data_IF_155455865204
#
_entry.id   IF_155455865204
#
_cell.length_a   1.000
_cell.length_b   1.000
_cell.length_c   1.000
_cell.angle_alpha   90.00
_cell.angle_beta   90.00
_cell.angle_gamma   90.00
#
_symmetry.space_group_name_H-M   'P 1'
#
loop_
_entity.id
_entity.type
_entity.pdbx_description
1 polymer ?
#
# COMPACT_ATOMS: atom_id res chain seq x y z
N UNK A 1 5.93 19.65 -27.93
CA UNK A 1 6.56 19.83 -26.58
C UNK A 1 5.64 19.69 -25.53
N UNK A 2 6.17 19.00 -24.34
CA UNK A 2 4.82 18.83 -23.18
C UNK A 2 5.55 19.25 -21.68
N UNK A 3 6.18 20.36 -21.86
CA UNK A 3 6.75 20.99 -20.97
C UNK A 3 5.57 21.94 -20.21
N UNK A 4 4.66 22.51 -20.27
CA UNK A 4 3.47 23.05 -20.22
C UNK A 4 2.20 22.30 -19.79
N UNK A 5 2.48 21.41 -19.95
CA UNK A 5 1.28 20.14 -19.96
C UNK A 5 1.56 19.57 -18.23
N UNK A 6 1.23 19.69 -17.48
CA UNK A 6 1.11 19.36 -15.77
C UNK A 6 0.48 17.75 -16.35
N UNK A 7 1.33 16.92 -15.29
CA UNK A 7 0.42 15.48 -15.17
C UNK A 7 -0.68 16.10 -14.56
N UNK A 8 -1.72 14.84 -14.56
CA UNK A 8 -2.84 14.95 -13.89
C UNK A 8 -2.98 14.29 -12.38
N UNK A 9 -1.76 14.12 -11.87
CA UNK A 9 -0.93 13.82 -10.49
C UNK A 9 -0.92 14.88 -9.77
N UNK A 10 -0.59 15.89 -10.42
CA UNK A 10 0.11 16.76 -9.64
C UNK A 10 -0.39 17.98 -9.22
N UNK A 11 -0.18 17.88 -7.57
CA UNK A 11 -0.54 18.48 -6.92
C UNK A 11 -0.95 19.98 -7.04
N UNK A 12 -1.66 20.85 -6.27
CA UNK A 12 -1.86 22.55 -6.21
C UNK A 12 -0.50 23.16 -5.79
N UNK A 13 -0.45 24.16 -6.23
CA UNK A 13 0.80 24.82 -5.85
C UNK A 13 0.86 25.28 -4.77
N UNK A 14 0.21 25.27 -3.63
CA UNK A 14 0.41 25.21 -2.21
C UNK A 14 0.68 23.70 -1.80
N UNK A 15 0.85 22.92 -2.11
CA UNK A 15 1.46 21.99 -1.71
C UNK A 15 1.36 21.53 -0.03
N UNK A 16 1.94 22.29 0.58
CA UNK A 16 1.80 22.35 2.19
C UNK A 16 0.35 21.75 3.08
N UNK A 17 0.02 23.55 2.22
CA UNK A 17 -1.60 23.52 2.62
C UNK A 17 -2.32 22.21 2.13
N UNK A 18 -2.15 21.71 0.82
CA UNK A 18 -3.23 20.71 0.43
C UNK A 18 -2.45 19.51 1.06
N UNK A 19 -1.56 19.17 1.23
CA UNK A 19 -0.90 18.07 2.30
C UNK A 19 -1.67 17.51 3.58
N UNK A 20 -1.70 18.86 3.97
CA UNK A 20 -2.29 19.20 5.32
C UNK A 20 -3.57 18.88 5.62
N UNK A 21 -4.19 19.31 4.33
CA UNK A 21 -5.85 19.32 4.32
C UNK A 21 -6.52 17.45 4.29
N UNK A 22 -5.61 16.78 3.61
CA UNK A 22 -5.94 15.37 2.80
C UNK A 22 -5.57 14.68 4.09
N UNK A 23 -4.16 14.90 5.08
CA UNK A 23 -3.83 13.84 6.01
C UNK A 23 -4.94 14.39 7.10
N UNK A 24 -5.88 15.55 7.62
CA UNK A 24 -6.83 16.03 8.22
C UNK A 24 -7.88 15.30 7.59
N UNK A 25 -8.45 15.34 6.31
CA UNK A 25 -9.45 14.40 5.87
C UNK A 25 -9.22 13.23 6.42
N UNK A 26 -7.85 12.10 6.05
CA UNK A 26 -8.13 11.04 5.91
C UNK A 26 -7.80 10.64 7.60
N UNK A 27 -7.64 11.34 8.40
CA UNK A 27 -7.67 11.08 9.73
C UNK A 27 -9.18 10.93 10.68
N UNK A 28 -10.11 11.95 10.01
CA UNK A 28 -11.47 12.27 10.12
C UNK A 28 -11.92 10.68 9.62
N UNK A 29 -11.55 10.43 8.92
CA UNK A 29 -12.25 8.82 8.29
C UNK A 29 -11.66 8.14 9.04
N UNK A 30 -11.05 7.75 9.92
CA UNK A 30 -10.00 6.51 11.06
C UNK A 30 -9.11 6.59 10.08
N UNK A 31 -8.13 6.88 9.40
CA UNK A 31 -6.67 6.64 8.88
C UNK A 31 -5.63 7.44 10.33
N UNK A 32 -5.08 6.18 10.70
CA UNK A 32 -3.68 6.18 11.39
C UNK A 32 -3.37 7.64 10.94
N UNK A 33 -3.13 8.46 12.07
CA UNK A 33 -2.31 9.88 11.58
C UNK A 33 -0.73 10.38 11.03
N UNK A 34 -0.02 9.07 11.44
CA UNK A 34 0.87 8.81 10.92
C UNK A 34 0.76 8.45 9.04
N UNK A 35 0.23 7.45 9.08
CA UNK A 35 -0.41 6.96 7.66
C UNK A 35 -1.22 8.19 6.96
N UNK A 36 -1.90 8.93 7.37
CA UNK A 36 -3.01 9.82 6.67
C UNK A 36 -2.47 10.96 6.36
N UNK A 37 -0.75 11.34 7.28
CA UNK A 37 0.53 12.28 6.58
C UNK A 37 1.14 11.71 5.05
N UNK A 38 1.57 10.05 5.36
CA UNK A 38 2.07 9.89 4.45
C UNK A 38 1.31 9.50 2.78
N UNK A 39 -0.05 9.01 3.04
CA UNK A 39 -0.70 8.28 1.71
C UNK A 39 -0.52 10.02 0.33
N UNK A 40 -1.21 11.44 1.01
CA UNK A 40 -0.58 12.37 0.10
C UNK A 40 0.61 12.60 -0.67
N UNK A 41 1.40 12.58 0.08
CA UNK A 41 2.92 12.20 -0.44
C UNK A 41 3.00 11.32 -1.75
N UNK A 42 2.51 9.92 -1.39
CA UNK A 42 2.79 8.75 -1.79
C UNK A 42 1.79 8.72 -2.86
N UNK A 43 0.70 9.27 -3.16
CA UNK A 43 -0.53 8.82 -4.39
C UNK A 43 -0.76 10.78 -4.87
N UNK A 44 -0.40 11.59 -4.61
CA UNK A 44 -0.40 13.04 -4.83
C UNK A 44 -1.96 13.22 -5.13
N UNK A 45 -2.47 13.19 -5.87
CA UNK A 45 -3.82 13.54 -5.94
C UNK A 45 -4.52 11.84 -6.08
N UNK A 46 -3.79 10.90 -6.29
CA UNK A 46 -4.72 9.92 -6.13
C UNK A 46 -5.36 9.59 -4.67
N UNK A 47 -4.61 10.39 -3.81
CA UNK A 47 -4.98 9.83 -2.02
C UNK A 47 -6.39 9.47 -2.17
N UNK A 48 -7.22 11.02 -3.00
CA UNK A 48 -8.83 11.05 -2.71
C UNK A 48 -9.28 9.21 -2.95
N UNK A 49 -8.95 8.65 -4.05
CA UNK A 49 -9.19 6.96 -4.25
C UNK A 49 -9.10 6.39 -3.25
N UNK A 50 -8.21 6.43 -2.28
CA UNK A 50 -7.39 5.52 -1.25
C UNK A 50 -8.47 5.72 -0.36
N UNK A 51 -8.97 7.38 0.06
CA UNK A 51 -9.93 7.53 1.15
C UNK A 51 -11.44 7.28 0.52
N UNK A 52 -11.84 7.28 -0.48
CA UNK A 52 -12.81 6.77 -1.53
C UNK A 52 -12.72 4.99 -0.81
N UNK A 53 -12.37 4.15 -0.74
CA UNK A 53 -12.00 2.92 -0.39
C UNK A 53 -12.23 2.87 1.24
N UNK A 54 -11.60 3.86 2.02
CA UNK A 54 -12.19 3.69 3.20
C UNK A 54 -13.44 4.27 3.57
N UNK A 55 -13.76 5.25 2.84
CA UNK A 55 -15.39 5.31 3.16
C UNK A 55 -16.56 4.51 2.86
N UNK A 56 -15.70 3.74 1.87
CA UNK A 56 -17.10 2.77 1.58
C UNK A 56 -16.61 1.11 2.37
N UNK A 57 -15.43 1.78 2.86
CA UNK A 57 -15.30 -0.24 3.72
C UNK A 57 -14.74 0.36 4.87
N UNK A 58 -15.01 1.05 5.75
CA UNK A 58 -14.14 1.83 6.88
C UNK A 58 -12.79 0.79 7.90
N UNK A 59 -13.24 -0.46 8.14
CA UNK A 59 -11.87 -1.63 7.84
C UNK A 59 -10.58 -1.31 7.43
N UNK A 60 -10.65 -0.56 6.17
CA UNK A 60 -9.37 -0.15 5.49
C UNK A 60 -8.15 0.72 5.61
N UNK A 61 -9.19 1.56 6.45
CA UNK A 61 -8.27 2.44 7.05
C UNK A 61 -7.34 2.29 8.24
N UNK A 62 -7.58 0.64 8.20
CA UNK A 62 -6.20 -0.04 9.72
C UNK A 62 -5.03 -0.21 8.84
N UNK A 63 -4.19 -0.06 9.53
CA UNK A 63 -2.46 -0.41 9.50
C UNK A 63 -2.41 -1.82 8.71
N UNK A 64 -1.58 -2.19 7.77
CA UNK A 64 -1.19 -3.72 7.56
C UNK A 64 -0.37 -3.97 8.57
N UNK A 65 0.67 -3.18 9.11
CA UNK A 65 1.31 -3.36 10.25
C UNK A 65 1.41 -2.28 11.41
N UNK A 66 1.40 -2.74 12.43
CA UNK A 66 1.68 -1.47 13.42
C UNK A 66 2.79 -0.44 13.42
N UNK A 67 3.96 -1.35 12.66
CA UNK A 67 5.39 -0.56 12.61
C UNK A 67 5.25 0.14 11.18
N UNK A 68 4.74 0.35 10.50
CA UNK A 68 4.53 1.16 9.37
C UNK A 68 3.76 2.02 8.43
N UNK A 69 3.44 2.83 8.32
CA UNK A 69 2.29 3.85 7.87
C UNK A 69 1.63 3.55 6.64
N UNK A 70 1.45 2.17 6.76
CA UNK A 70 0.54 1.41 5.26
C UNK A 70 -0.60 0.70 5.48
N UNK A 71 -1.66 1.72 5.55
CA UNK A 71 -3.27 1.26 5.82
C UNK A 71 -3.39 0.03 4.55
N UNK A 72 -4.64 -0.83 5.19
CA UNK A 72 -5.21 -1.61 3.59
C UNK A 72 -5.78 -1.06 2.37
N UNK A 73 -6.28 0.10 3.14
CA UNK A 73 -6.88 0.81 1.49
C UNK A 73 -6.04 0.93 0.59
N UNK A 74 -4.77 0.84 0.59
CA UNK A 74 -3.60 0.74 -0.21
C UNK A 74 -3.17 -0.27 -0.78
N UNK A 75 -3.00 -1.22 -0.81
CA UNK A 75 -3.22 -3.03 -1.37
C UNK A 75 -4.49 -2.93 -1.95
N UNK A 76 -5.69 -2.51 -1.88
CA UNK A 76 -7.17 -2.52 -2.64
C UNK A 76 -6.87 -1.58 -3.88
N UNK A 77 -5.89 -0.44 -3.60
CA UNK A 77 -5.97 0.60 -4.45
C UNK A 77 -4.64 -0.12 -5.19
N UNK A 78 -3.51 -0.42 -5.12
CA UNK A 78 -2.88 -1.01 -5.91
C UNK A 78 -3.51 -2.01 -7.12
N UNK A 79 -4.16 -2.80 -6.27
CA UNK A 79 -4.77 -4.11 -6.92
C UNK A 79 -5.65 -3.49 -8.18
N UNK A 80 -6.92 -2.91 -7.82
CA UNK A 80 -7.84 -2.09 -8.70
C UNK A 80 -7.02 -1.27 -9.94
N UNK A 81 -6.42 -0.09 -9.39
CA UNK A 81 -5.62 1.11 -10.56
C UNK A 81 -4.51 0.91 -10.96
N UNK A 82 -2.88 -0.26 -10.26
CA UNK A 82 -1.88 0.42 -10.56
C UNK A 82 -1.48 -1.51 -11.34
N UNK A 83 -2.42 -1.99 -11.47
CA UNK A 83 -2.22 -3.20 -12.60
C UNK A 83 -1.12 -3.93 -11.40
N UNK A 84 -1.29 -4.28 -10.87
CA UNK A 84 -0.48 -5.24 -9.55
C UNK A 84 -1.45 -6.29 -8.88
N UNK A 85 -0.85 -7.31 -9.64
CA UNK A 85 -1.25 -8.28 -9.96
C UNK A 85 -0.67 -9.79 -9.00
N UNK A 86 0.23 -9.07 -8.52
CA UNK A 86 0.74 -10.35 -6.99
C UNK A 86 0.82 -9.83 -5.92
N UNK A 87 0.83 -10.46 -5.17
CA UNK A 87 1.02 -9.92 -3.46
C UNK A 87 2.65 -9.45 -3.29
N UNK A 88 3.37 -10.11 -4.36
CA UNK A 88 4.95 -8.92 -4.28
C UNK A 88 4.87 -7.82 -4.90
N UNK A 89 4.49 -7.51 -5.99
CA UNK A 89 4.09 -6.47 -6.30
C UNK A 89 3.90 -5.56 -5.58
N UNK A 90 2.27 -5.74 -4.99
CA UNK A 90 1.99 -4.86 -4.00
C UNK A 90 3.18 -4.47 -2.85
N UNK A 91 3.67 -5.44 -2.19
CA UNK A 91 4.20 -5.53 -0.85
C UNK A 91 5.73 -5.05 -0.82
N UNK A 92 6.34 -4.55 -2.42
CA UNK A 92 7.78 -4.55 -2.57
C UNK A 92 7.61 -3.21 -3.07
N UNK A 93 7.02 -3.26 -4.42
CA UNK A 93 7.03 -2.25 -5.11
C UNK A 93 5.74 -1.20 -5.35
N UNK A 94 4.82 -1.40 -4.88
CA UNK A 94 3.95 -0.26 -4.78
C UNK A 94 3.95 0.01 -2.81
N UNK A 95 4.27 -0.48 -2.23
CA UNK A 95 4.00 -0.40 -0.74
C UNK A 95 4.91 -1.04 -0.30
N UNK A 96 6.32 -0.35 -0.14
CA UNK A 96 7.86 -1.33 -0.44
C UNK A 96 7.62 -1.86 1.80
N UNK A 97 6.42 -1.77 2.44
CA UNK A 97 6.33 -3.04 3.39
C UNK A 97 7.25 -4.01 3.53
N UNK A 98 7.85 -5.00 2.11
CA UNK A 98 8.61 -6.23 3.05
C UNK A 98 10.29 -5.51 3.24
N UNK A 99 10.39 -4.42 2.16
CA UNK A 99 11.66 -3.93 2.36
C UNK A 99 12.02 -2.90 3.84
N UNK A 100 10.90 -2.64 4.67
CA UNK A 100 11.02 -2.24 5.88
C UNK A 100 10.70 -2.78 7.37
N UNK A 101 9.70 -3.98 7.16
CA UNK A 101 9.47 -4.89 7.91
C UNK A 101 9.13 -6.52 7.63
N UNK A 102 8.82 -7.25 8.86
CA UNK A 102 8.48 -8.61 7.99
C UNK A 102 7.24 -8.82 8.63
N UNK A 103 6.19 -8.68 7.81
CA UNK A 103 4.64 -8.98 8.38
C UNK A 103 4.52 -10.74 8.37
N UNK A 104 3.86 -10.98 9.40
CA UNK A 104 3.32 -12.10 9.98
C UNK A 104 2.74 -13.18 9.20
N UNK A 105 2.71 -14.38 8.85
CA UNK A 105 1.84 -14.84 7.71
C UNK A 105 0.22 -14.82 7.81
N UNK A 106 -0.24 -14.38 8.86
CA UNK A 106 -1.71 -13.84 9.08
C UNK A 106 -1.76 -12.38 8.92
N UNK A 107 -0.83 -11.77 8.29
CA UNK A 107 -1.09 -10.26 7.98
C UNK A 107 -1.20 -10.79 6.37
N UNK A 108 -0.04 -11.51 5.71
CA UNK A 108 -0.27 -11.66 4.64
C UNK A 108 -1.34 -12.40 3.93
N UNK A 109 -1.64 -13.37 4.49
CA UNK A 109 -2.82 -13.73 4.22
C UNK A 109 -4.49 -12.85 4.06
N UNK A 110 -4.41 -11.75 5.34
CA UNK A 110 -5.11 -10.80 5.25
C UNK A 110 -5.00 -10.08 4.00
N UNK A 111 -3.85 -9.74 3.91
CA UNK A 111 -3.45 -8.74 2.32
C UNK A 111 -4.21 -9.64 0.94
N UNK A 112 -3.72 -11.32 1.43
CA UNK A 112 -3.76 -11.89 0.28
C UNK A 112 -5.18 -11.80 -0.17
N UNK A 113 -6.14 -12.07 0.88
CA UNK A 113 -7.63 -12.29 0.90
C UNK A 113 -8.33 -11.07 0.86
N UNK A 114 -7.72 -9.12 0.90
CA UNK A 114 -8.27 -8.42 0.55
C UNK A 114 -8.28 -8.57 -1.59
N UNK A 115 -6.62 -8.31 -1.62
CA UNK A 115 -6.51 -8.45 -3.14
C UNK A 115 -6.90 -9.75 -3.96
N UNK A 116 -7.34 -10.49 -3.38
CA UNK A 116 -7.93 -11.78 -3.86
C UNK A 116 -8.92 -11.32 -4.39
N UNK A 117 -9.68 -10.98 -3.13
CA UNK A 117 -11.40 -10.35 -3.46
C UNK A 117 -11.43 -9.36 -4.97
N UNK A 118 -10.25 -8.46 -5.03
CA UNK A 118 -10.03 -7.38 -6.42
C UNK A 118 -9.70 -8.23 -7.33
N UNK A 119 -9.48 -9.03 -7.33
CA UNK A 119 -8.56 -9.65 -8.50
C UNK A 119 -9.05 -11.07 -8.88
N UNK A 120 -10.25 -11.14 -8.35
CA UNK A 120 -10.96 -12.96 -8.28
C UNK A 120 -9.70 -14.03 -7.68
N UNK A 121 -9.12 -13.99 -7.27
CA UNK A 121 -8.12 -15.04 -7.02
C UNK A 121 -8.96 -16.30 -5.85
N UNK A 122 -8.72 -17.19 -6.60
CA UNK A 122 -8.95 -18.57 -5.45
C UNK A 122 -8.39 -18.67 -4.58
N UNK A 123 -8.85 -19.06 -3.13
CA UNK A 123 -8.04 -20.10 -2.02
C UNK A 123 -6.57 -20.70 -2.61
N UNK A 124 -6.44 -21.47 -3.19
CA UNK A 124 -5.31 -21.79 -3.76
C UNK A 124 -4.59 -20.84 -4.65
N UNK A 125 -4.86 -20.12 -4.95
CA UNK A 125 -4.13 -18.42 -5.76
C UNK A 125 -3.47 -17.87 -4.48
N UNK A 126 -4.76 -17.57 -3.55
CA UNK A 126 -4.32 -16.78 -2.14
C UNK A 126 -2.90 -17.19 -1.37
N UNK A 127 -2.72 -18.47 -1.09
CA UNK A 127 -2.28 -19.54 -0.89
C UNK A 127 -0.79 -19.29 -1.02
N UNK A 128 -0.78 -20.16 -2.98
CA UNK A 128 0.54 -19.60 -3.62
C UNK A 128 1.24 -18.10 -3.38
N UNK A 129 0.64 -17.23 -3.56
CA UNK A 129 1.09 -16.13 -3.42
C UNK A 129 1.61 -15.74 -1.66
N UNK A 130 1.25 -15.87 -1.26
CA UNK A 130 1.66 -15.74 0.35
C UNK A 130 2.97 -16.58 0.40
N UNK A 131 2.54 -17.76 0.24
CA UNK A 131 4.20 -18.87 0.39
C UNK A 131 5.23 -18.29 -0.75
N UNK A 132 4.71 -17.84 -2.03
CA UNK A 132 5.60 -17.05 -2.62
C UNK A 132 6.43 -16.08 -1.91
N UNK A 133 5.79 -14.78 -1.47
CA UNK A 133 6.35 -14.01 -0.65
C UNK A 133 7.54 -14.63 0.60
N UNK A 134 6.82 -15.19 1.24
CA UNK A 134 7.22 -16.03 2.32
C UNK A 134 8.45 -16.95 1.94
N UNK A 135 8.94 -17.18 0.80
CA UNK A 135 9.90 -18.14 0.18
C UNK A 135 10.70 -17.62 -0.23
N UNK A 136 10.69 -16.35 -1.15
CA UNK A 136 11.50 -15.42 -1.63
C UNK A 136 12.42 -14.49 -0.81
N UNK A 137 12.30 -14.52 0.70
CA UNK A 137 13.12 -13.96 2.08
C UNK A 137 14.02 -15.29 2.61
N UNK A 138 13.84 -16.20 2.19
CA UNK A 138 14.80 -16.86 2.76
C UNK A 138 15.82 -17.28 1.67
N UNK A 139 16.37 -16.71 0.74
CA UNK A 139 17.50 -17.04 -0.71
C UNK A 139 18.57 -15.37 -0.40
N UNK A 140 18.12 -14.87 0.77
CA UNK A 140 19.23 -13.93 1.17
C UNK A 140 20.36 -14.32 2.88
N UNK A 141 21.10 -15.54 2.61
CA UNK A 141 21.95 -15.51 3.13
C UNK A 141 22.85 -16.47 3.11
N UNK A 142 23.86 -15.70 1.75
CA UNK A 142 25.21 -15.93 1.70
C UNK A 142 26.03 -15.28 3.21
N UNK A 143 27.18 -16.34 3.79
CA UNK A 143 27.73 -15.60 4.34
C UNK A 143 28.30 -14.99 3.98
N UNK A 144 28.88 -14.13 4.55
CA UNK A 144 30.40 -13.08 4.77
C UNK A 144 31.01 -13.01 6.44
N UNK A 145 31.39 -14.36 6.53
CA UNK A 145 32.37 -13.99 7.65
C UNK A 145 33.54 -13.50 6.34
N UNK A 146 34.24 -12.93 7.62
CA UNK A 146 35.28 -12.15 7.30
C UNK A 146 36.22 -11.26 8.59
N UNK A 147 36.84 -11.77 9.38
CA UNK A 147 38.20 -11.40 10.25
C UNK A 147 38.29 -10.46 9.80
#
# INVERSE_FOLDING_TARGET
PTEDRPFPWRPPEDFGAWAREAARIGAEIGVDPETAGEVPFRYGTGFERVHALIRAEPRLAERIVPDAPFCLAETVHAARREMATTLEDILVRRIPLLRITRPTRTTLLLVAALVGSVLDWTEERREQEVAAVSSGRTTGKGDDART
#
